data_IF_997991805115
#
_entry.id   IF_997991805115
#
_cell.length_a   1.000
_cell.length_b   1.000
_cell.length_c   1.000
_cell.angle_alpha   90.00
_cell.angle_beta   90.00
_cell.angle_gamma   90.00
#
_symmetry.space_group_name_H-M   'P 1'
#
loop_
_entity.id
_entity.type
_entity.pdbx_description
1 polymer ?
#
# COMPACT_ATOMS: atom_id res chain seq x y z
N UNK A 1 43.57 -56.60 -24.07
CA UNK A 1 42.56 -56.14 -24.88
C UNK A 1 41.70 -54.72 -24.02
N UNK A 2 41.98 -54.05 -23.50
CA UNK A 2 42.19 -52.51 -24.17
C UNK A 2 40.38 -52.16 -24.66
N UNK A 3 39.70 -50.95 -24.56
CA UNK A 3 40.22 -49.53 -25.27
C UNK A 3 38.93 -48.72 -23.71
N UNK A 4 39.73 -48.09 -23.06
CA UNK A 4 39.18 -46.37 -23.05
C UNK A 4 37.86 -45.91 -23.00
N UNK A 5 37.21 -45.76 -22.15
CA UNK A 5 36.66 -44.03 -22.44
C UNK A 5 36.34 -43.32 -21.87
N UNK A 6 36.50 -42.35 -21.85
CA UNK A 6 37.09 -41.17 -21.15
C UNK A 6 35.86 -40.12 -20.55
N UNK A 7 35.52 -39.51 -19.81
CA UNK A 7 34.62 -38.85 -18.45
C UNK A 7 34.21 -37.85 -19.53
N UNK A 8 33.14 -37.33 -18.67
CA UNK A 8 33.03 -36.15 -18.53
C UNK A 8 32.72 -35.66 -16.91
N UNK A 9 33.89 -34.85 -16.08
CA UNK A 9 33.72 -34.32 -14.74
C UNK A 9 32.59 -32.88 -15.27
N UNK A 10 31.57 -33.89 -14.43
CA UNK A 10 30.42 -32.20 -14.26
C UNK A 10 30.67 -31.94 -12.97
N UNK A 11 31.19 -31.11 -12.48
CA UNK A 11 31.95 -30.36 -11.47
C UNK A 11 30.45 -29.74 -10.92
N UNK A 12 30.07 -30.57 -9.73
CA UNK A 12 28.84 -30.00 -8.96
C UNK A 12 29.83 -28.94 -8.05
N UNK A 13 29.48 -27.79 -8.58
CA UNK A 13 29.61 -26.91 -7.77
C UNK A 13 28.49 -26.41 -7.81
N UNK A 14 27.68 -26.61 -6.55
CA UNK A 14 26.76 -25.73 -6.28
C UNK A 14 27.42 -24.21 -6.16
N UNK A 15 26.83 -23.76 -6.92
CA UNK A 15 27.38 -22.07 -6.92
C UNK A 15 26.24 -21.75 -5.96
N UNK A 16 27.08 -21.88 -4.68
CA UNK A 16 26.84 -20.73 -3.73
C UNK A 16 27.71 -19.09 -4.33
N UNK A 17 26.85 -18.63 -5.11
CA UNK A 17 26.65 -17.69 -5.30
C UNK A 17 25.41 -16.86 -4.40
N UNK A 18 25.18 -17.12 -3.01
CA UNK A 18 24.60 -16.68 -2.30
C UNK A 18 24.62 -15.37 -2.51
N UNK A 19 23.83 -14.67 -2.90
CA UNK A 19 23.34 -13.16 -3.84
C UNK A 19 22.76 -12.78 -2.17
N UNK A 20 23.52 -12.63 -1.21
CA UNK A 20 23.26 -12.20 -0.06
C UNK A 20 22.91 -10.49 -0.09
N UNK A 21 23.76 -10.04 -0.77
CA UNK A 21 23.12 -8.52 -0.56
C UNK A 21 21.84 -8.06 -0.98
N UNK A 22 21.11 -9.25 -1.74
CA UNK A 22 19.41 -8.52 -2.35
C UNK A 22 18.61 -8.89 -1.19
N UNK A 23 18.71 -10.47 -0.31
CA UNK A 23 17.53 -10.54 1.03
C UNK A 23 17.97 -9.47 2.24
N UNK A 24 19.01 -8.87 2.58
CA UNK A 24 18.99 -8.19 3.23
C UNK A 24 18.35 -6.97 3.30
N UNK A 25 18.37 -6.45 2.30
CA UNK A 25 17.85 -5.16 1.23
C UNK A 25 16.24 -4.99 1.19
N UNK A 26 15.89 -6.54 1.32
CA UNK A 26 14.12 -6.97 0.84
C UNK A 26 13.22 -6.66 2.60
N UNK A 27 14.75 -7.51 3.64
CA UNK A 27 13.86 -7.48 4.80
C UNK A 27 13.85 -6.19 5.34
N UNK A 28 14.60 -5.34 5.63
CA UNK A 28 14.77 -3.94 5.89
C UNK A 28 13.69 -3.01 5.46
N UNK A 29 13.75 -3.11 3.96
CA UNK A 29 12.50 -2.40 3.21
C UNK A 29 11.19 -2.89 3.60
N UNK A 30 10.72 -4.18 3.58
CA UNK A 30 9.57 -4.40 4.02
C UNK A 30 9.11 -4.37 5.78
N UNK A 31 10.33 -4.40 6.49
CA UNK A 31 9.70 -3.43 8.20
C UNK A 31 9.68 -2.49 8.02
N UNK A 32 10.53 -1.11 7.29
CA UNK A 32 10.12 0.14 7.02
C UNK A 32 8.90 0.24 5.85
N UNK A 33 8.40 -0.34 5.29
CA UNK A 33 7.13 -0.37 4.63
C UNK A 33 6.14 -0.93 5.52
N UNK A 34 6.11 -1.52 6.32
CA UNK A 34 4.82 -2.36 7.47
C UNK A 34 4.87 -1.25 8.56
N UNK A 35 5.88 -0.51 8.76
CA UNK A 35 5.83 0.41 10.11
C UNK A 35 5.27 2.04 8.99
N UNK A 36 5.41 2.31 7.78
CA UNK A 36 4.74 2.88 7.36
C UNK A 36 2.60 2.53 7.09
N UNK A 37 2.67 1.42 6.57
CA UNK A 37 1.34 1.06 6.81
C UNK A 37 0.75 1.01 8.32
N UNK A 38 1.41 1.00 9.38
CA UNK A 38 0.69 1.00 10.50
C UNK A 38 0.94 2.50 11.32
N UNK A 39 1.12 3.51 10.44
CA UNK A 39 1.57 4.59 10.78
C UNK A 39 0.58 5.62 9.58
N UNK A 40 -0.14 5.10 8.85
CA UNK A 40 -1.20 5.40 7.95
C UNK A 40 -2.61 6.05 8.47
N UNK A 41 -2.77 7.30 7.99
CA UNK A 41 -3.81 7.85 8.70
C UNK A 41 -5.24 6.57 8.59
N UNK A 42 -6.09 6.24 9.29
CA UNK A 42 -6.78 5.34 9.45
C UNK A 42 -8.48 6.06 8.84
N UNK A 43 -8.22 7.69 8.65
CA UNK A 43 -9.72 8.39 8.45
C UNK A 43 -8.77 9.31 7.05
N UNK A 44 -9.39 9.57 6.34
CA UNK A 44 -9.27 10.99 5.10
C UNK A 44 -9.89 10.57 3.88
N UNK A 45 -9.42 11.86 2.74
CA UNK A 45 -10.22 11.07 2.10
C UNK A 45 -10.01 10.67 1.41
N UNK A 46 -8.43 9.95 1.44
CA UNK A 46 -7.83 8.66 0.69
C UNK A 46 -7.49 7.82 1.99
N UNK A 47 -8.53 7.08 2.07
CA UNK A 47 -8.97 6.11 3.00
C UNK A 47 -7.81 4.74 1.99
N UNK A 48 -7.33 3.47 2.92
CA UNK A 48 -7.02 1.91 2.42
C UNK A 48 -8.58 1.11 2.42
N UNK A 49 -9.02 0.91 1.35
CA UNK A 49 -9.91 0.31 1.12
C UNK A 49 -9.99 -1.25 2.49
N UNK A 50 -11.32 -1.83 1.75
CA UNK A 50 -11.23 -3.16 3.46
C UNK A 50 -10.64 -4.32 2.71
N UNK A 51 -10.43 -4.55 1.28
CA UNK A 51 -10.00 -5.32 0.42
C UNK A 51 -8.39 -5.17 0.40
N UNK A 52 -7.46 -3.65 0.69
CA UNK A 52 -6.46 -3.67 0.50
C UNK A 52 -5.81 -4.09 1.76
N UNK A 53 -6.35 -3.51 3.22
CA UNK A 53 -6.61 -4.13 4.18
C UNK A 53 -6.23 -5.46 4.49
N UNK A 54 -6.99 -6.30 3.59
CA UNK A 54 -6.84 -7.96 3.80
C UNK A 54 -5.89 -8.52 2.92
N UNK A 55 -5.12 -7.84 1.89
CA UNK A 55 -4.48 -7.75 1.21
C UNK A 55 -2.93 -7.70 1.55
N UNK A 56 -2.83 -6.58 2.66
CA UNK A 56 -1.77 -6.18 3.46
C UNK A 56 -1.36 -7.47 4.24
N UNK A 57 -2.73 -7.62 5.06
CA UNK A 57 -2.21 -9.07 6.24
C UNK A 57 -1.99 -9.89 5.64
N UNK A 58 -2.55 -10.92 4.06
CA UNK A 58 -2.35 -11.61 4.15
C UNK A 58 -0.69 -11.79 3.20
N UNK A 59 -0.21 -11.00 2.56
CA UNK A 59 0.98 -10.72 2.53
C UNK A 59 1.99 -10.56 3.23
N UNK A 60 2.04 -9.73 4.33
CA UNK A 60 2.37 -9.80 5.92
C UNK A 60 2.34 -11.38 6.41
N UNK A 61 1.34 -12.08 6.44
CA UNK A 61 1.28 -13.33 6.68
C UNK A 61 2.03 -14.19 6.47
N UNK A 62 2.26 -14.73 5.18
CA UNK A 62 2.92 -15.30 4.07
C UNK A 62 4.62 -14.81 4.17
N UNK A 63 4.68 -13.41 4.31
CA UNK A 63 6.40 -13.33 4.40
C UNK A 63 6.73 -13.30 5.66
N UNK A 64 5.99 -13.44 6.77
CA UNK A 64 6.82 -13.90 7.92
C UNK A 64 6.69 -15.55 8.70
N UNK A 65 5.53 -15.71 8.40
CA UNK A 65 4.91 -17.43 8.97
C UNK A 65 5.06 -18.31 7.85
N UNK A 66 4.89 -17.62 6.28
CA UNK A 66 4.93 -18.94 5.12
C UNK A 66 3.60 -19.32 4.77
N UNK A 67 2.75 -20.43 3.62
CA UNK A 67 1.92 -20.51 3.83
C UNK A 67 0.84 -20.89 4.62
N UNK A 68 -0.39 -20.47 4.25
CA UNK A 68 -1.15 -20.82 5.33
C UNK A 68 -1.52 -21.89 6.02
N UNK A 69 -1.09 -22.12 7.91
CA UNK A 69 -1.10 -23.51 7.92
C UNK A 69 -1.94 -23.77 8.78
N UNK A 70 -3.40 -22.39 9.06
CA UNK A 70 -4.15 -22.49 9.70
C UNK A 70 -5.62 -22.89 9.76
N UNK A 71 -6.68 -23.84 9.97
CA UNK A 71 -7.81 -24.27 9.95
C UNK A 71 -8.69 -23.10 9.74
N UNK A 72 -9.82 -23.23 8.69
CA UNK A 72 -10.64 -22.59 8.36
C UNK A 72 -11.40 -22.04 9.53
N UNK A 73 -11.57 -20.98 9.55
CA UNK A 73 -12.44 -20.37 10.67
C UNK A 73 -13.93 -20.76 10.78
N UNK A 74 -14.95 -20.86 11.61
CA UNK A 74 -16.35 -20.58 11.37
C UNK A 74 -16.87 -19.13 10.40
N UNK A 75 -17.88 -20.21 9.98
CA UNK A 75 -18.89 -19.27 9.02
C UNK A 75 -19.48 -18.05 9.79
N UNK A 76 -19.73 -17.99 10.87
CA UNK A 76 -20.00 -16.79 11.83
C UNK A 76 -19.21 -15.76 11.69
N UNK A 77 -17.63 -16.19 12.16
CA UNK A 77 -16.69 -14.99 12.06
C UNK A 77 -16.16 -14.62 10.75
N UNK A 78 -17.06 -14.03 10.00
CA UNK A 78 -17.18 -13.10 8.35
C UNK A 78 -15.58 -12.61 8.38
N UNK A 79 -14.67 -11.97 9.40
CA UNK A 79 -13.71 -11.16 9.80
C UNK A 79 -12.55 -11.79 9.46
N UNK A 80 -12.51 -12.61 10.19
CA UNK A 80 -11.47 -13.96 10.70
C UNK A 80 -11.57 -14.97 9.49
N UNK A 81 -12.86 -15.07 8.66
CA UNK A 81 -12.69 -15.74 7.69
C UNK A 81 -12.37 -15.46 6.23
N UNK A 82 -12.73 -13.59 6.30
CA UNK A 82 -11.77 -13.26 5.18
C UNK A 82 -10.42 -12.84 5.35
N UNK A 83 -9.88 -12.61 6.39
CA UNK A 83 -8.60 -12.75 6.30
C UNK A 83 -7.55 -14.23 6.46
N UNK A 84 -8.68 -15.08 6.89
CA UNK A 84 -8.12 -16.62 6.76
C UNK A 84 -8.21 -16.38 4.81
N UNK A 85 -9.88 -16.48 4.27
CA UNK A 85 -9.52 -16.86 2.66
C UNK A 85 -8.43 -16.03 2.00
N UNK A 86 -8.02 -14.90 2.56
CA UNK A 86 -7.04 -13.75 1.79
C UNK A 86 -5.73 -14.42 2.02
N UNK A 87 -4.75 -14.95 2.96
CA UNK A 87 -3.79 -15.79 3.10
C UNK A 87 -3.67 -17.15 2.61
N UNK A 88 -5.04 -17.97 2.81
CA UNK A 88 -4.96 -19.23 2.30
C UNK A 88 -4.94 -18.83 0.79
N UNK A 89 -5.55 -18.13 -0.17
CA UNK A 89 -5.33 -17.62 -1.54
C UNK A 89 -4.00 -17.70 -1.87
N UNK A 90 -3.10 -16.98 -1.36
CA UNK A 90 -1.82 -17.05 -1.19
C UNK A 90 -1.25 -18.29 -1.86
N UNK A 91 -1.98 -19.59 -1.50
CA UNK A 91 -0.92 -20.94 -1.31
C UNK A 91 0.50 -20.87 -1.42
N UNK A 92 1.54 -21.70 -1.68
CA UNK A 92 2.99 -21.65 -1.41
C UNK A 92 3.58 -20.46 -2.28
N UNK A 93 3.20 -19.16 -2.00
CA UNK A 93 3.77 -18.53 -2.39
C UNK A 93 5.20 -18.27 -1.45
N UNK A 94 6.32 -17.69 -2.01
CA UNK A 94 8.06 -18.01 -1.44
C UNK A 94 7.68 -16.31 -0.69
N UNK A 95 8.08 -16.30 0.97
CA UNK A 95 8.10 -14.90 1.76
C UNK A 95 9.00 -13.97 1.36
N UNK A 96 10.16 -14.05 0.30
CA UNK A 96 10.82 -13.43 -0.44
C UNK A 96 9.40 -12.71 -1.71
N UNK A 97 9.23 -13.37 -2.07
CA UNK A 97 8.51 -12.99 -3.00
C UNK A 97 7.11 -12.07 -2.15
N UNK A 98 6.48 -12.68 -1.40
CA UNK A 98 5.51 -11.85 -0.71
C UNK A 98 5.81 -10.63 -0.12
N UNK A 99 7.33 -10.58 0.20
CA UNK A 99 8.04 -8.82 1.18
C UNK A 99 7.96 -8.14 -0.24
N UNK A 100 8.33 -8.38 -1.33
CA UNK A 100 8.40 -7.50 -2.60
C UNK A 100 7.40 -7.11 -2.87
N UNK A 101 6.32 -8.30 -3.46
CA UNK A 101 4.87 -7.76 -3.53
C UNK A 101 4.10 -6.71 -2.48
N UNK A 102 4.60 -6.46 -1.03
CA UNK A 102 4.21 -6.02 -0.21
C UNK A 102 4.36 -4.77 -0.48
N UNK A 103 6.19 -4.94 -0.66
CA UNK A 103 6.57 -3.48 -0.56
C UNK A 103 5.67 -2.51 -1.99
N UNK A 104 6.37 -3.40 -3.28
CA UNK A 104 5.33 -2.54 -4.57
C UNK A 104 4.23 -2.09 -3.90
N UNK A 105 3.30 -3.13 -3.17
CA UNK A 105 1.67 -2.04 -3.29
C UNK A 105 1.42 -1.21 -2.21
N UNK A 106 2.49 -1.40 -1.40
CA UNK A 106 2.80 0.08 -0.31
C UNK A 106 3.48 1.29 -1.37
N UNK A 107 4.45 1.05 -1.90
CA UNK A 107 5.33 2.11 -3.06
C UNK A 107 4.18 2.68 -3.22
N UNK A 108 3.05 1.94 -4.18
CA UNK A 108 1.99 2.42 -5.37
C UNK A 108 1.13 3.13 -4.41
N UNK A 109 0.65 2.58 -2.89
CA UNK A 109 -0.50 3.33 -2.04
C UNK A 109 -0.01 4.48 -1.71
N UNK A 110 1.58 4.71 -1.57
CA UNK A 110 1.63 5.85 -1.36
C UNK A 110 2.06 7.11 -1.98
N UNK A 111 2.40 6.52 -3.58
CA UNK A 111 2.62 7.17 -4.91
C UNK A 111 1.15 8.04 -4.78
N UNK A 112 -0.11 7.17 -4.25
CA UNK A 112 -1.53 7.67 -5.04
C UNK A 112 -1.99 8.63 -3.80
N UNK A 113 -1.38 8.85 -2.90
CA UNK A 113 -1.87 9.03 -1.72
C UNK A 113 -1.44 10.59 -1.85
N UNK A 114 0.28 10.81 -2.25
CA UNK A 114 0.83 12.33 -2.55
C UNK A 114 0.05 12.59 -3.79
N UNK A 115 -0.14 12.27 -4.63
CA UNK A 115 -0.83 12.57 -5.85
C UNK A 115 -2.28 12.96 -5.47
N UNK A 116 -3.31 12.39 -4.98
CA UNK A 116 -4.49 12.99 -5.03
C UNK A 116 -4.32 14.42 -3.46
N UNK A 117 -3.09 14.10 -2.66
CA UNK A 117 -3.07 15.48 -1.87
C UNK A 117 -2.76 16.27 -3.11
N UNK A 118 -1.80 16.60 -3.59
CA UNK A 118 -1.52 17.97 -4.56
C UNK A 118 -2.53 17.92 -5.34
N UNK A 119 -3.80 17.09 -5.81
CA UNK A 119 -4.72 17.60 -6.19
C UNK A 119 -5.82 18.49 -5.83
N UNK A 120 -6.06 17.82 -4.44
CA UNK A 120 -6.96 18.73 -3.32
C UNK A 120 -6.46 19.41 -2.81
N UNK A 121 -5.11 19.93 -2.59
CA UNK A 121 -4.50 21.32 -2.77
C UNK A 121 -4.72 22.26 -3.60
N UNK A 122 -4.23 21.87 -4.65
CA UNK A 122 -4.50 22.04 -6.10
C UNK A 122 -5.53 23.19 -6.44
N UNK A 123 -6.96 21.79 -5.91
CA UNK A 123 -8.47 22.12 -6.38
C UNK A 123 -8.56 23.26 -5.58
N UNK A 124 -8.23 22.95 -3.87
CA UNK A 124 -8.72 24.00 -3.16
C UNK A 124 -8.28 25.69 -3.60
N UNK A 125 -7.00 25.54 -3.43
CA UNK A 125 -6.17 26.51 -4.06
C UNK A 125 -7.19 27.43 -5.38
N UNK A 126 -7.57 26.68 -6.07
CA UNK A 126 -8.14 27.08 -7.33
C UNK A 126 -9.30 27.67 -7.02
N UNK A 127 -10.35 26.66 -6.30
CA UNK A 127 -11.65 27.16 -5.53
C UNK A 127 -11.35 28.52 -4.77
N UNK A 128 -10.30 28.55 -3.83
CA UNK A 128 -10.14 29.96 -3.21
C UNK A 128 -9.98 30.87 -4.01
N UNK A 129 -9.32 30.66 -4.93
CA UNK A 129 -8.68 31.99 -5.70
C UNK A 129 -10.13 32.28 -6.92
N UNK A 130 -10.85 31.77 -7.21
CA UNK A 130 -12.26 31.71 -7.72
C UNK A 130 -13.02 32.31 -7.25
N UNK A 131 -12.75 32.36 -5.44
CA UNK A 131 -14.05 33.44 -5.22
C UNK A 131 -14.01 34.85 -5.79
N UNK A 132 -14.48 35.26 -6.69
CA UNK A 132 -14.66 36.43 -7.40
C UNK A 132 -14.93 37.93 -6.69
N UNK A 133 -13.66 38.55 -6.18
CA UNK A 133 -14.11 39.76 -5.58
C UNK A 133 -15.59 40.63 -5.98
N UNK A 134 -16.10 40.31 -6.50
CA UNK A 134 -17.23 40.72 -6.97
C UNK A 134 -18.37 40.42 -6.11
N UNK A 135 -18.22 39.46 -5.63
CA UNK A 135 -19.05 38.62 -4.56
C UNK A 135 -18.69 39.32 -3.16
N UNK A 136 -17.71 39.62 -2.80
CA UNK A 136 -17.04 40.14 -1.96
C UNK A 136 -17.71 41.89 -1.62
N UNK A 137 -17.30 42.40 -2.74
CA UNK A 137 -18.04 43.36 -2.92
C UNK A 137 -19.60 43.58 -2.94
N UNK A 138 -20.25 42.89 -3.45
CA UNK A 138 -21.86 42.71 -3.45
C UNK A 138 -22.22 42.27 -2.17
N UNK A 139 -21.26 41.85 -1.13
CA UNK A 139 -21.82 41.48 0.28
C UNK A 139 -21.42 42.47 1.05
N UNK A 140 -20.03 43.24 0.42
CA UNK A 140 -19.69 44.66 1.64
C UNK A 140 -21.17 45.53 1.05
N UNK A 141 -21.42 45.97 -0.05
CA UNK A 141 -22.06 46.87 -0.60
C UNK A 141 -23.58 46.85 0.04
N UNK A 142 -24.08 45.67 0.15
CA UNK A 142 -25.09 44.76 0.66
C UNK A 142 -25.37 45.42 1.94
N UNK A 143 -24.22 45.13 3.01
CA UNK A 143 -24.32 44.98 4.31
C UNK A 143 -23.94 46.14 4.65
N UNK A 144 -23.28 47.55 4.21
CA UNK A 144 -23.47 48.51 4.04
C UNK A 144 -24.47 49.82 3.98
N UNK A 145 -25.67 48.74 2.80
CA UNK A 145 -26.96 49.22 2.74
C UNK A 145 -27.69 48.95 4.07
N UNK A 146 -27.43 47.82 4.26
CA UNK A 146 -28.58 47.30 5.56
C UNK A 146 -28.05 48.06 6.64
N UNK A 147 -26.99 48.74 7.14
CA UNK A 147 -26.35 49.44 7.95
C UNK A 147 -27.15 51.03 7.90
N UNK A 148 -27.25 51.39 6.81
CA UNK A 148 -27.31 53.44 6.55
C UNK A 148 -29.24 53.38 6.51
N UNK A 149 -30.01 52.12 7.19
CA UNK A 149 -30.95 52.49 7.92
C UNK A 149 -31.96 53.11 6.52
N UNK A 150 -32.08 52.92 5.43
CA UNK A 150 -33.07 53.44 4.20
C UNK A 150 -33.43 52.39 3.85
N UNK A 151 -34.36 51.84 4.73
CA UNK A 151 -35.63 50.60 4.10
C UNK A 151 -36.66 51.25 4.31
N UNK A 152 -37.49 52.30 3.56
CA UNK A 152 -38.87 52.67 4.06
C UNK A 152 -39.48 51.68 3.10
#
# INVERSE_FOLDING_TARGET
MILESQAPTMEMAPSLFTRSGESQNVDDKFLAAVEIVQNMPKDGPVTTTTNEKLAFYSLYKQATVGPCNTLQPPFWDVVARYKWDAWNNLGSMDPSQAKATYINKVLRKVLLVSREHDIEVRIQLNTASQQDPRKIQKKISLNVWLMSGEAK
#
